data_IF_165630199029
#
_entry.id   IF_165630199029
#
_cell.length_a   1.000
_cell.length_b   1.000
_cell.length_c   1.000
_cell.angle_alpha   90.00
_cell.angle_beta   90.00
_cell.angle_gamma   90.00
#
_symmetry.space_group_name_H-M   'P 1'
#
loop_
_entity.id
_entity.type
_entity.pdbx_description
1 polymer ?
#
# COMPACT_ATOMS: atom_id res chain seq x y z
N UNK A 1 -5.78 15.70 -48.51
CA UNK A 1 -5.62 15.89 -46.74
C UNK A 1 -4.33 15.61 -46.59
N UNK A 2 -3.64 16.69 -46.51
CA UNK A 2 -1.66 16.19 -46.10
C UNK A 2 -1.38 15.96 -44.86
N UNK A 3 -0.99 14.61 -45.03
CA UNK A 3 0.12 13.83 -43.62
C UNK A 3 0.77 15.08 -43.21
N UNK A 4 1.21 15.74 -43.44
CA UNK A 4 2.23 16.89 -42.54
C UNK A 4 1.39 18.27 -42.38
N UNK A 5 0.40 18.06 -42.15
CA UNK A 5 -0.69 19.38 -41.47
C UNK A 5 -0.95 18.23 -39.99
N UNK A 6 -1.36 16.97 -40.28
CA UNK A 6 -1.51 16.07 -39.00
C UNK A 6 -0.80 15.88 -38.50
N UNK A 7 1.00 15.51 -38.73
CA UNK A 7 2.40 15.59 -38.30
C UNK A 7 2.51 16.78 -37.13
N UNK A 8 2.02 17.67 -37.80
CA UNK A 8 2.56 19.08 -37.46
C UNK A 8 1.54 19.99 -36.10
N UNK A 9 0.24 19.35 -35.99
CA UNK A 9 -0.75 19.30 -35.45
C UNK A 9 -0.81 18.05 -34.59
N UNK A 10 -0.19 16.95 -33.99
CA UNK A 10 0.02 16.32 -33.08
C UNK A 10 1.26 17.25 -32.45
N UNK A 11 2.68 17.22 -33.39
CA UNK A 11 3.78 17.84 -32.63
C UNK A 11 2.98 18.93 -31.70
N UNK A 12 2.32 20.00 -32.54
CA UNK A 12 2.12 21.21 -31.12
C UNK A 12 1.49 20.90 -30.03
N UNK A 13 0.38 19.91 -30.28
CA UNK A 13 -0.37 18.84 -29.03
C UNK A 13 0.88 18.31 -28.05
N UNK A 14 1.79 17.54 -28.20
CA UNK A 14 3.07 16.86 -27.92
C UNK A 14 3.54 18.30 -27.22
N UNK A 15 3.80 19.42 -28.16
CA UNK A 15 5.03 20.49 -27.07
C UNK A 15 4.07 21.02 -26.16
N UNK A 16 2.54 21.56 -26.64
CA UNK A 16 2.13 21.96 -25.43
C UNK A 16 1.52 21.24 -24.35
N UNK A 17 1.79 20.00 -24.43
CA UNK A 17 1.69 19.23 -23.34
C UNK A 17 3.14 18.90 -22.81
N UNK A 18 4.47 19.14 -23.05
CA UNK A 18 5.29 18.92 -22.70
C UNK A 18 5.87 20.71 -21.82
N UNK A 19 5.22 21.76 -22.47
CA UNK A 19 5.83 22.78 -21.84
C UNK A 19 4.81 22.76 -21.12
N UNK A 20 3.80 22.59 -20.91
CA UNK A 20 2.70 22.47 -19.58
C UNK A 20 3.34 21.83 -18.21
N UNK A 21 4.62 20.51 -18.39
CA UNK A 21 5.08 20.47 -17.70
C UNK A 21 6.12 20.50 -16.63
N UNK A 22 6.71 22.22 -17.01
CA UNK A 22 7.86 22.40 -16.84
C UNK A 22 7.75 24.08 -15.90
N UNK A 23 5.92 24.48 -15.60
CA UNK A 23 5.74 25.40 -14.68
C UNK A 23 4.66 25.60 -13.51
N UNK A 24 4.62 23.82 -13.74
CA UNK A 24 3.99 23.82 -12.07
C UNK A 24 4.27 23.16 -11.23
N UNK A 25 5.12 23.91 -10.39
CA UNK A 25 5.17 23.12 -8.51
C UNK A 25 4.13 23.39 -7.70
N UNK A 26 3.20 22.51 -8.10
CA UNK A 26 1.73 22.82 -7.41
C UNK A 26 0.83 21.31 -7.03
N UNK A 27 2.34 20.00 -7.66
CA UNK A 27 1.20 18.02 -7.86
C UNK A 27 1.71 17.68 -5.83
N UNK A 28 2.62 18.99 -5.30
CA UNK A 28 3.24 17.79 -3.75
C UNK A 28 2.18 18.77 -3.00
N UNK A 29 1.16 20.08 -3.11
CA UNK A 29 0.54 20.34 -2.07
C UNK A 29 -1.00 20.02 -2.01
N UNK A 30 -1.14 19.09 -2.36
CA UNK A 30 -2.63 18.16 -2.25
C UNK A 30 -2.07 16.79 -1.66
N UNK A 31 -0.49 16.45 -1.27
CA UNK A 31 -0.32 15.53 -0.52
C UNK A 31 0.09 16.09 0.78
N UNK A 32 0.64 17.18 0.77
CA UNK A 32 0.49 18.02 2.09
C UNK A 32 -0.65 18.58 3.15
N UNK A 33 -1.77 18.32 2.23
CA UNK A 33 -3.12 18.78 2.99
C UNK A 33 -3.96 18.04 3.50
N UNK A 34 -2.89 16.42 3.81
CA UNK A 34 -3.71 15.37 4.83
C UNK A 34 -2.48 15.77 5.86
N UNK A 35 -2.84 16.43 6.46
CA UNK A 35 -1.93 17.39 8.19
C UNK A 35 -2.68 16.98 9.21
N UNK A 36 -2.41 16.13 9.88
CA UNK A 36 -3.20 15.76 11.05
C UNK A 36 -4.57 15.15 11.14
N UNK A 37 -4.46 14.20 11.63
CA UNK A 37 -5.46 12.74 12.19
C UNK A 37 -6.05 12.72 11.07
N UNK A 38 -6.11 11.96 9.57
CA UNK A 38 -7.02 11.85 9.05
C UNK A 38 -6.35 10.42 7.87
N UNK A 39 -5.31 9.83 8.62
CA UNK A 39 -4.89 9.34 8.40
C UNK A 39 -5.11 7.71 7.30
N UNK A 40 -6.58 7.09 7.94
CA UNK A 40 -7.19 6.21 7.06
C UNK A 40 -7.94 6.36 6.01
N UNK A 41 -8.32 7.93 5.91
CA UNK A 41 -9.04 7.76 4.61
C UNK A 41 -8.84 7.77 3.69
N UNK A 42 -7.46 8.63 2.90
CA UNK A 42 -6.70 8.49 1.83
C UNK A 42 -6.37 7.53 1.13
N UNK A 43 -5.88 6.17 1.91
CA UNK A 43 -5.22 5.34 1.69
C UNK A 43 -6.27 3.77 1.39
N UNK A 44 -7.57 4.19 2.30
CA UNK A 44 -8.64 3.65 1.92
C UNK A 44 -9.29 4.02 0.37
N UNK A 45 -9.32 5.14 0.41
CA UNK A 45 -9.76 5.52 -1.28
C UNK A 45 -8.66 5.32 -2.11
N UNK A 46 -7.56 5.26 -2.12
CA UNK A 46 -6.48 4.35 -2.97
C UNK A 46 -6.47 2.97 -3.24
N UNK A 47 -6.86 2.71 -2.59
CA UNK A 47 -7.03 0.96 -2.16
C UNK A 47 -8.59 0.38 -2.82
N UNK A 48 -9.63 0.90 -2.41
CA UNK A 48 -11.11 0.80 -2.87
C UNK A 48 -11.84 1.49 -3.87
N UNK A 49 -11.51 2.70 -4.21
CA UNK A 49 -11.51 3.74 -5.61
C UNK A 49 -12.99 3.84 -5.61
N UNK A 50 -13.30 5.11 -5.52
CA UNK A 50 -13.63 5.90 -6.20
C UNK A 50 -14.16 7.95 -5.57
N UNK A 51 -13.18 8.15 -6.66
CA UNK A 51 -14.20 9.56 -7.26
C UNK A 51 -13.43 10.61 -8.22
N UNK A 52 -13.34 11.04 -9.19
CA UNK A 52 -12.83 11.93 -10.06
C UNK A 52 -11.70 11.99 -10.92
N UNK A 53 -11.70 11.39 -12.20
CA UNK A 53 -10.80 11.88 -13.27
C UNK A 53 -9.22 11.88 -12.94
N UNK A 54 -9.04 11.10 -13.93
CA UNK A 54 -7.32 10.93 -13.92
C UNK A 54 -6.61 9.94 -12.79
N UNK A 55 -6.79 8.63 -12.34
CA UNK A 55 -6.02 7.81 -12.20
C UNK A 55 -6.75 6.01 -12.52
N UNK A 56 -7.58 6.02 -12.95
CA UNK A 56 -8.40 4.47 -12.92
C UNK A 56 -6.85 3.76 -14.09
N UNK A 57 -5.96 4.51 -14.49
CA UNK A 57 -4.43 3.69 -15.16
C UNK A 57 -3.59 3.35 -13.56
N UNK A 58 -4.29 3.73 -12.12
CA UNK A 58 -3.79 3.17 -11.04
C UNK A 58 -4.37 1.58 -11.29
N UNK A 59 -4.00 0.97 -12.38
CA UNK A 59 -4.12 -0.40 -12.01
C UNK A 59 -3.00 -0.95 -10.79
N UNK A 60 -3.51 -1.70 -9.95
CA UNK A 60 -2.91 -2.61 -9.28
C UNK A 60 -1.97 -1.40 -8.06
N UNK A 61 -3.03 -1.11 -6.96
CA UNK A 61 -2.04 -0.92 -5.19
C UNK A 61 -1.40 -2.23 -4.62
N UNK A 62 -2.54 -3.64 -4.95
CA UNK A 62 -1.68 -4.55 -4.55
C UNK A 62 -0.64 -5.06 -5.40
N UNK A 63 -0.68 -5.23 -6.95
CA UNK A 63 0.11 -5.20 -7.63
C UNK A 63 1.79 -4.67 -7.45
N UNK A 64 1.42 -3.37 -7.38
CA UNK A 64 2.32 -2.60 -7.01
C UNK A 64 3.19 -2.89 -5.33
N UNK A 65 2.17 -3.08 -4.79
CA UNK A 65 2.76 -3.66 -3.34
C UNK A 65 3.66 -5.06 -4.01
N UNK A 66 3.24 -5.89 -4.51
CA UNK A 66 3.60 -6.95 -4.79
C UNK A 66 4.81 -6.83 -5.32
N UNK A 67 5.11 -6.32 -6.09
CA UNK A 67 6.27 -6.04 -7.19
C UNK A 67 7.26 -5.00 -5.69
N UNK A 68 7.02 -4.36 -5.12
CA UNK A 68 7.87 -3.54 -4.17
C UNK A 68 8.47 -4.32 -3.47
N UNK A 69 7.42 -5.32 -2.81
CA UNK A 69 7.81 -6.05 -1.83
C UNK A 69 8.90 -7.80 -2.63
N UNK A 70 8.68 -7.76 -3.60
CA UNK A 70 9.97 -8.17 -4.61
C UNK A 70 11.05 -7.85 -4.97
N UNK A 71 11.26 -6.56 -5.14
CA UNK A 71 12.01 -6.01 -5.32
C UNK A 71 13.14 -5.43 -3.95
N UNK A 72 12.14 -5.45 -3.09
CA UNK A 72 12.88 -5.52 -1.37
C UNK A 72 13.61 -7.03 -1.45
N UNK A 73 13.01 -7.89 -1.61
CA UNK A 73 13.13 -9.63 -1.62
C UNK A 73 14.61 -9.81 -2.13
N UNK A 74 14.48 -9.64 -3.76
CA UNK A 74 15.52 -9.46 -4.49
C UNK A 74 16.97 -8.65 -4.55
N UNK A 75 17.00 -7.64 -3.52
CA UNK A 75 17.70 -6.84 -3.20
C UNK A 75 18.45 -7.27 -2.04
N UNK A 76 17.66 -7.82 -1.48
CA UNK A 76 18.14 -8.68 0.01
C UNK A 76 18.75 -9.93 -0.22
N UNK A 77 18.06 -10.92 -1.08
CA UNK A 77 18.61 -11.58 -1.64
C UNK A 77 20.18 -11.59 -2.57
N UNK A 78 20.34 -10.36 -3.08
CA UNK A 78 21.35 -10.01 -3.85
C UNK A 78 23.06 -9.49 -2.51
N UNK A 79 22.45 -9.11 -1.35
CA UNK A 79 23.07 -8.65 -0.33
C UNK A 79 23.18 -9.56 0.66
N UNK A 80 22.69 -10.77 0.63
CA UNK A 80 22.90 -12.37 1.76
C UNK A 80 23.66 -12.70 0.46
N UNK A 81 25.42 -13.12 1.44
CA UNK A 81 25.96 -13.95 0.55
C UNK A 81 25.27 -15.27 0.90
N UNK A 82 24.58 -15.76 1.15
CA UNK A 82 23.97 -17.14 1.86
C UNK A 82 22.87 -17.23 1.03
N UNK A 83 22.57 -18.78 0.23
CA UNK A 83 21.92 -18.95 -0.43
C UNK A 83 20.25 -19.48 -0.34
N UNK A 84 19.84 -18.12 0.06
CA UNK A 84 18.24 -18.19 0.43
C UNK A 84 17.47 -18.79 -1.03
N UNK A 85 16.17 -19.73 -0.54
CA UNK A 85 15.45 -20.06 -1.84
C UNK A 85 15.16 -18.99 -2.37
N UNK A 86 15.24 -18.66 -3.95
CA UNK A 86 14.79 -17.84 -4.88
C UNK A 86 13.18 -17.93 -4.92
N UNK A 87 11.89 -16.91 -4.21
CA UNK A 87 11.13 -16.92 -4.29
C UNK A 87 10.84 -16.16 -5.66
N UNK A 88 9.54 -16.95 -6.57
CA UNK A 88 9.26 -16.58 -7.85
C UNK A 88 8.71 -15.23 -7.80
N UNK A 89 8.50 -14.05 -8.66
CA UNK A 89 7.59 -12.93 -8.87
C UNK A 89 5.85 -13.36 -8.43
N UNK A 90 5.74 -14.33 -8.91
CA UNK A 90 4.41 -14.80 -8.88
C UNK A 90 3.51 -14.76 -7.22
N UNK A 91 4.99 -15.13 -6.56
CA UNK A 91 4.04 -15.19 -5.19
C UNK A 91 4.07 -13.70 -4.41
N UNK A 92 4.82 -12.95 -4.90
CA UNK A 92 4.16 -12.19 -4.13
C UNK A 92 3.33 -11.47 -4.79
N UNK A 93 2.38 -11.92 -6.17
CA UNK A 93 1.30 -11.46 -6.09
C UNK A 93 -0.05 -11.46 -5.54
N UNK A 94 -0.62 -10.46 -4.72
CA UNK A 94 -1.34 -10.55 -3.82
C UNK A 94 -2.66 -11.35 -4.19
N UNK A 95 -3.43 -10.79 -5.60
CA UNK A 95 -4.75 -11.04 -6.12
C UNK A 95 -4.53 -12.73 -6.74
N UNK A 96 -3.28 -13.29 -7.18
CA UNK A 96 -2.96 -14.67 -7.90
C UNK A 96 -2.42 -15.57 -6.65
N UNK A 97 -2.13 -15.05 -5.85
CA UNK A 97 -1.18 -15.81 -4.52
C UNK A 97 -2.09 -17.10 -4.72
N UNK A 98 -1.46 -18.08 -4.45
CA UNK A 98 -2.10 -19.23 -4.15
C UNK A 98 -2.46 -19.58 -2.91
N UNK A 99 -2.54 -19.28 -1.84
CA UNK A 99 -2.63 -19.04 -0.51
C UNK A 99 -4.40 -19.36 -0.20
N UNK A 100 -4.39 -20.57 0.91
CA UNK A 100 -5.38 -20.66 1.53
C UNK A 100 -6.29 -19.89 1.95
N UNK A 101 -5.41 -18.27 2.30
CA UNK A 101 -5.99 -16.78 2.74
C UNK A 101 -6.35 -15.69 1.95
N UNK A 102 -7.37 -15.28 2.05
CA UNK A 102 -7.21 -14.15 0.66
C UNK A 102 -6.19 -12.85 1.41
N UNK A 103 -5.58 -12.91 0.34
CA UNK A 103 -4.37 -12.49 0.52
C UNK A 103 -4.58 -10.68 0.87
N UNK A 104 -5.70 -10.37 -0.19
CA UNK A 104 -6.24 -8.97 -0.54
C UNK A 104 -6.91 -8.60 1.07
N UNK A 105 -7.71 -9.71 1.54
CA UNK A 105 -8.55 -9.05 3.14
C UNK A 105 -7.42 -9.32 4.24
N UNK A 106 -6.66 -10.17 4.24
CA UNK A 106 -5.49 -10.20 5.28
C UNK A 106 -4.54 -8.82 4.90
N UNK A 107 -4.36 -8.36 4.34
CA UNK A 107 -3.20 -6.85 3.85
C UNK A 107 -4.01 -6.08 4.11
N UNK A 108 -5.67 -5.85 4.04
CA UNK A 108 -6.56 -4.52 4.34
C UNK A 108 -6.61 -4.81 6.14
N UNK A 109 -6.99 -6.02 6.62
CA UNK A 109 -6.84 -6.25 7.59
C UNK A 109 -5.78 -5.46 8.74
N UNK A 110 -4.85 -5.89 8.14
CA UNK A 110 -3.32 -5.58 8.48
C UNK A 110 -3.25 -4.16 8.74
N UNK A 111 -3.51 -3.47 7.71
CA UNK A 111 -3.57 -2.09 7.78
C UNK A 111 -4.65 -1.48 8.24
N UNK A 112 -5.69 -1.69 8.76
CA UNK A 112 -6.33 -0.96 9.96
C UNK A 112 -5.79 -1.17 11.21
N UNK A 113 -5.27 -2.25 11.36
CA UNK A 113 -5.32 -2.68 12.82
C UNK A 113 -3.40 -2.10 12.78
N UNK A 114 -2.65 -2.09 11.94
CA UNK A 114 -1.23 -0.56 11.93
C UNK A 114 -1.95 0.75 12.15
N UNK A 115 -3.00 1.12 11.59
CA UNK A 115 -3.47 2.78 11.94
C UNK A 115 -4.10 2.59 13.15
N UNK A 116 -4.88 1.38 13.70
CA UNK A 116 -5.49 1.23 15.10
C UNK A 116 -4.49 1.48 16.43
N UNK A 117 -3.03 1.26 15.57
CA UNK A 117 -2.09 1.16 16.98
C UNK A 117 -1.86 2.54 17.51
N UNK A 118 -1.92 3.28 16.91
CA UNK A 118 -1.70 4.59 17.34
C UNK A 118 -2.71 5.41 18.42
N UNK A 119 -3.82 4.26 18.47
CA UNK A 119 -4.42 4.36 19.59
C UNK A 119 -5.73 5.48 19.07
N UNK A 120 -5.86 6.05 18.17
CA UNK A 120 -6.89 7.17 17.53
C UNK A 120 -7.31 7.13 16.28
N UNK A 121 -8.32 6.19 16.40
CA UNK A 121 -8.91 5.97 14.84
C UNK A 121 -10.04 7.38 15.12
N UNK A 122 -10.23 8.14 14.61
CA UNK A 122 -11.18 9.49 14.91
C UNK A 122 -12.26 9.23 14.37
N UNK A 123 -13.19 10.25 14.72
CA UNK A 123 -14.12 9.74 14.10
C UNK A 123 -14.45 9.91 12.61
N UNK A 124 -14.03 11.40 12.46
CA UNK A 124 -13.52 11.88 11.08
C UNK A 124 -12.63 10.65 10.08
N UNK A 125 -11.82 9.81 10.55
CA UNK A 125 -11.78 8.80 9.90
C UNK A 125 -12.68 7.10 9.80
N UNK A 126 -13.38 7.17 10.69
CA UNK A 126 -14.48 6.23 10.40
C UNK A 126 -15.34 6.80 9.64
N UNK A 127 -15.81 8.11 9.53
CA UNK A 127 -16.82 8.44 8.44
C UNK A 127 -15.92 8.85 7.48
N UNK A 128 -14.88 8.51 7.17
CA UNK A 128 -14.12 8.52 5.21
C UNK A 128 -14.32 7.21 5.48
N UNK A 129 -13.92 6.54 6.50
CA UNK A 129 -13.94 4.35 5.48
C UNK A 129 -15.30 3.98 5.50
N UNK A 130 -15.90 4.93 6.08
CA UNK A 130 -18.00 4.41 5.47
C UNK A 130 -17.96 5.26 4.27
N UNK A 131 -17.66 6.68 4.24
CA UNK A 131 -18.17 7.12 2.77
C UNK A 131 -17.31 6.12 1.62
N UNK A 132 -15.60 5.93 1.57
CA UNK A 132 -15.21 4.73 0.73
C UNK A 132 -16.06 3.32 0.62
N UNK A 133 -16.55 2.65 1.72
CA UNK A 133 -17.14 1.84 1.60
C UNK A 133 -18.50 2.32 0.47
N UNK A 134 -18.82 3.25 0.06
CA UNK A 134 -19.49 3.77 -0.89
C UNK A 134 -21.08 3.10 -0.17
N UNK A 135 -21.72 2.58 -1.46
CA UNK A 135 -23.80 1.71 -1.28
C UNK A 135 -22.97 0.28 -1.29
N UNK A 136 -22.38 -0.46 -0.27
CA UNK A 136 -22.22 -1.22 0.03
C UNK A 136 -22.37 -1.70 1.37
N UNK A 137 -23.59 -1.71 2.01
CA UNK A 137 -23.64 -2.08 3.56
C UNK A 137 -22.85 -3.08 4.30
N UNK A 138 -22.53 -4.65 3.49
CA UNK A 138 -22.31 -5.30 4.46
C UNK A 138 -20.25 -4.79 4.35
N UNK A 139 -19.68 -4.18 3.21
CA UNK A 139 -18.32 -3.83 3.01
C UNK A 139 -18.24 -2.87 4.15
N UNK A 140 -19.42 -1.56 4.45
CA UNK A 140 -19.28 -1.29 5.74
C UNK A 140 -19.37 -1.46 7.44
N UNK A 141 -20.15 -2.91 7.22
CA UNK A 141 -20.39 -2.87 8.39
C UNK A 141 -19.54 -3.61 8.79
N UNK A 142 -18.69 -4.90 8.01
CA UNK A 142 -17.05 -5.33 8.09
C UNK A 142 -16.03 -4.57 8.49
N UNK A 143 -16.02 -3.13 7.57
CA UNK A 143 -14.80 -2.24 7.89
C UNK A 143 -15.07 -1.81 9.43
N UNK A 144 -16.01 -1.65 9.99
CA UNK A 144 -16.58 -1.20 11.36
C UNK A 144 -16.15 -2.12 12.37
N UNK A 145 -16.60 -3.11 12.01
CA UNK A 145 -15.89 -4.46 12.80
C UNK A 145 -14.12 -4.71 13.03
N UNK A 146 -13.80 -4.78 11.68
CA UNK A 146 -12.16 -4.22 11.77
C UNK A 146 -11.56 -3.30 12.47
N UNK A 147 -12.26 -2.29 12.84
CA UNK A 147 -11.83 -1.22 13.35
C UNK A 147 -12.11 -0.91 14.90
N UNK A 148 -13.52 -1.55 15.38
CA UNK A 148 -13.46 -1.75 16.69
C UNK A 148 -12.49 -2.68 17.29
N UNK A 149 -12.63 -3.97 16.54
CA UNK A 149 -11.88 -5.20 17.10
C UNK A 149 -10.52 -5.54 15.84
N UNK A 150 -9.64 -4.80 16.11
CA UNK A 150 -8.09 -5.00 14.67
C UNK A 150 -7.94 -6.00 15.19
N UNK A 151 -7.17 -6.99 13.97
CA UNK A 151 -6.88 -8.30 14.02
C UNK A 151 -5.40 -8.37 14.90
N UNK A 152 -5.20 -8.99 15.72
CA UNK A 152 -4.07 -8.86 16.37
C UNK A 152 -2.94 -9.35 15.47
N UNK A 153 -1.37 -8.68 16.31
CA UNK A 153 -0.24 -9.35 15.21
C UNK A 153 -0.25 -10.81 15.32
N UNK A 154 -0.66 -11.37 16.36
CA UNK A 154 -0.47 -13.23 16.23
C UNK A 154 -1.31 -13.95 14.91
N UNK A 155 -2.43 -13.26 15.24
CA UNK A 155 -3.40 -13.74 13.86
C UNK A 155 -3.29 -13.47 12.64
N UNK A 156 -2.19 -12.32 12.73
CA UNK A 156 -1.77 -12.45 11.17
C UNK A 156 -0.62 -12.57 10.74
N UNK A 157 0.32 -13.09 11.85
CA UNK A 157 1.27 -14.18 11.71
C UNK A 157 1.31 -15.73 11.33
N UNK A 158 -0.16 -16.10 12.26
CA UNK A 158 -0.86 -17.30 12.40
C UNK A 158 -1.20 -17.75 10.44
N UNK A 159 -1.99 -16.41 10.11
CA UNK A 159 -2.69 -16.79 8.94
C UNK A 159 -1.62 -16.61 7.48
N UNK A 160 -0.54 -15.94 7.80
CA UNK A 160 0.61 -15.65 7.27
C UNK A 160 1.53 -17.08 6.93
N UNK A 161 1.82 -17.55 8.59
CA UNK A 161 2.61 -18.87 7.96
C UNK A 161 4.14 -18.76 8.14
N UNK A 162 4.75 -19.75 7.16
CA UNK A 162 5.74 -19.75 6.53
C UNK A 162 6.16 -19.02 4.84
N UNK A 163 4.99 -18.26 4.58
CA UNK A 163 5.02 -17.52 3.54
C UNK A 163 5.77 -16.18 3.50
N UNK A 164 7.14 -16.10 3.07
CA UNK A 164 8.22 -14.84 3.29
C UNK A 164 7.21 -13.81 2.36
N UNK A 165 7.24 -14.30 1.18
CA UNK A 165 6.65 -13.74 -0.34
C UNK A 165 5.06 -12.40 0.95
N UNK A 166 4.24 -13.43 1.59
CA UNK A 166 3.04 -12.78 2.09
C UNK A 166 3.45 -12.23 2.77
N UNK A 167 3.86 -12.50 3.96
CA UNK A 167 5.13 -11.68 5.32
C UNK A 167 5.42 -10.42 4.57
N UNK A 168 5.89 -10.46 3.31
CA UNK A 168 6.94 -9.29 2.63
C UNK A 168 5.99 -7.89 2.60
N UNK A 169 4.45 -8.43 2.30
CA UNK A 169 3.64 -7.98 1.23
C UNK A 169 2.20 -7.53 2.73
N UNK A 170 2.73 -8.20 3.73
CA UNK A 170 1.81 -7.52 5.10
C UNK A 170 2.46 -6.48 5.69
N UNK A 171 3.87 -7.16 5.72
CA UNK A 171 4.36 -5.74 6.36
C UNK A 171 4.84 -4.41 5.55
N UNK A 172 4.95 -4.37 4.46
CA UNK A 172 4.36 -3.56 3.56
C UNK A 172 3.67 -2.52 3.48
N UNK A 173 2.18 -3.45 3.28
CA UNK A 173 1.61 -2.65 3.78
C UNK A 173 1.09 -1.71 4.89
N UNK A 174 1.33 -2.37 6.14
CA UNK A 174 1.16 -1.84 7.52
C UNK A 174 1.96 -0.79 7.27
N UNK A 175 3.33 -0.70 7.00
CA UNK A 175 4.60 0.37 6.83
C UNK A 175 4.23 1.60 6.01
N UNK A 176 3.28 1.34 5.13
CA UNK A 176 2.60 2.07 4.13
C UNK A 176 1.66 3.50 4.42
N UNK A 177 1.06 2.34 5.47
CA UNK A 177 -0.24 3.00 6.26
C UNK A 177 0.73 4.20 7.36
N UNK A 178 1.32 3.75 7.89
CA UNK A 178 1.99 4.63 9.07
C UNK A 178 3.01 5.46 8.90
N UNK A 179 2.79 6.72 7.85
CA UNK A 179 3.68 7.95 7.53
C UNK A 179 4.07 8.40 8.59
N UNK A 180 3.58 8.77 9.39
CA UNK A 180 4.17 9.68 10.24
C UNK A 180 4.41 9.06 11.75
N UNK A 181 5.35 8.31 11.80
CA UNK A 181 5.52 6.95 12.95
C UNK A 181 5.67 7.06 14.18
N UNK A 182 4.56 7.26 15.02
CA UNK A 182 4.22 7.78 16.40
C UNK A 182 5.04 6.42 16.98
N UNK A 183 5.19 6.55 18.66
CA UNK A 183 6.50 5.73 19.00
C UNK A 183 5.59 4.21 19.17
N UNK A 184 3.98 4.19 19.23
CA UNK A 184 3.37 3.02 19.20
C UNK A 184 3.19 2.45 17.54
N UNK A 185 3.53 2.93 17.19
CA UNK A 185 3.08 2.50 15.13
C UNK A 185 4.82 1.73 14.92
N UNK A 186 5.62 2.71 15.73
CA UNK A 186 7.02 1.84 15.44
C UNK A 186 7.34 0.50 16.45
N UNK A 187 6.40 0.52 17.72
CA UNK A 187 6.37 -0.79 18.49
C UNK A 187 5.58 -1.88 17.43
N UNK A 188 4.64 -1.25 16.84
CA UNK A 188 3.58 -2.51 16.00
C UNK A 188 4.18 -2.65 15.08
N UNK A 189 5.15 -1.85 14.50
CA UNK A 189 5.39 -2.28 13.09
C UNK A 189 7.12 -3.30 13.05
N UNK A 190 7.80 -3.35 14.42
CA UNK A 190 8.67 -4.48 15.21
C UNK A 190 8.10 -5.41 15.70
N UNK A 191 7.04 -5.61 16.26
CA UNK A 191 6.59 -6.67 16.83
C UNK A 191 6.00 -7.73 15.69
N UNK A 192 5.35 -7.03 14.87
CA UNK A 192 5.44 -7.39 13.13
C UNK A 192 6.33 -7.84 12.43
N UNK A 193 6.47 -7.55 12.62
CA UNK A 193 8.14 -7.89 11.90
C UNK A 193 8.86 -9.03 12.08
N UNK A 194 8.95 -9.39 13.26
CA UNK A 194 9.25 -10.29 14.48
C UNK A 194 8.45 -11.79 14.52
N UNK A 195 7.14 -11.12 14.84
CA UNK A 195 5.92 -12.05 14.72
C UNK A 195 5.68 -12.92 13.26
N UNK A 196 6.30 -12.18 12.36
CA UNK A 196 5.90 -12.73 10.47
C UNK A 196 7.43 -13.57 10.40
N UNK A 197 8.46 -13.51 11.23
CA UNK A 197 9.93 -13.89 10.78
C UNK A 197 10.78 -13.18 10.20
N UNK A 198 10.78 -12.16 9.62
CA UNK A 198 11.34 -11.12 8.92
C UNK A 198 12.51 -11.21 9.40
N UNK A 199 13.83 -10.77 8.61
CA UNK A 199 15.09 -10.86 9.05
C UNK A 199 15.28 -9.10 8.89
N UNK A 200 15.89 -9.03 9.60
CA UNK A 200 16.40 -7.33 9.80
C UNK A 200 16.40 -6.27 9.09
N UNK A 201 17.83 -7.49 7.83
CA UNK A 201 17.78 -6.39 6.48
C UNK A 201 16.85 -7.11 5.65
N UNK A 202 16.20 -7.95 5.72
CA UNK A 202 14.74 -7.94 4.36
C UNK A 202 13.82 -6.83 5.16
N UNK A 203 13.34 -6.43 6.46
CA UNK A 203 12.89 -5.42 6.62
C UNK A 203 13.30 -3.91 6.15
N UNK A 204 14.85 -3.99 6.64
CA UNK A 204 15.34 -2.36 5.81
C UNK A 204 15.33 -2.54 4.33
N UNK A 205 15.66 -3.44 3.24
CA UNK A 205 14.98 -3.51 1.99
C UNK A 205 13.82 -2.95 2.14
N UNK A 206 12.75 -3.58 2.49
CA UNK A 206 10.94 -3.26 2.37
C UNK A 206 10.98 -1.66 2.63
N UNK A 207 11.78 -0.98 3.78
CA UNK A 207 11.35 0.29 3.66
C UNK A 207 11.91 1.12 3.10
N UNK A 208 13.20 1.25 2.67
CA UNK A 208 14.09 1.71 1.55
C UNK A 208 13.17 1.77 0.27
N UNK A 209 12.44 -0.18 -0.04
CA UNK A 209 11.68 0.43 -1.71
C UNK A 209 10.35 1.01 -1.32
N UNK A 210 10.10 1.24 -0.08
CA UNK A 210 8.83 2.05 0.18
C UNK A 210 9.12 3.64 0.14
N UNK A 211 10.50 4.20 0.22
CA UNK A 211 10.51 5.28 0.14
C UNK A 211 11.25 5.90 1.59
N UNK A 212 11.34 5.20 2.24
CA UNK A 212 11.41 5.57 4.19
C UNK A 212 12.80 5.19 4.86
#
# INVERSE_FOLDING_TARGET
MDLNSILNQVLDVAKNSASKLETGNQTIDSLTKVGGGAALGGILSMILGRSGGASLAKLGSLAVLGNLAYQAYQNYQKSQQNSQPSISENAFDVLNSSSHVDAGELILRTMIAAAAADGEITEDEKQTIANEAGNNPELAQWLEQEIQNPISINEIARLVGNDTALASNVYLAARLVSKDLSRKEIIFLADLAQALGLDDALVEQLEKQAGF
#
